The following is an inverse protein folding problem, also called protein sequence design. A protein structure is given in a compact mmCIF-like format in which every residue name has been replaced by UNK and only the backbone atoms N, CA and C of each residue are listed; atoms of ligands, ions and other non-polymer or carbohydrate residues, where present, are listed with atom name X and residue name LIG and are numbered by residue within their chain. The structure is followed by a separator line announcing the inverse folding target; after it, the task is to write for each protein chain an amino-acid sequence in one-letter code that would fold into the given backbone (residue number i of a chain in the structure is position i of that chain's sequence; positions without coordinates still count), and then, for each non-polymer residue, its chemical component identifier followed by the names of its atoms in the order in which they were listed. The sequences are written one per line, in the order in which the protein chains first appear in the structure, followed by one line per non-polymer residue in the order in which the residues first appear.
data_IF_845027861937
#
_entry.id   IF_845027861937
#
_cell.length_a   1.000
_cell.length_b   1.000
_cell.length_c   1.000
_cell.angle_alpha   90.00
_cell.angle_beta   90.00
_cell.angle_gamma   90.00
#
_symmetry.space_group_name_H-M   'P 1'
#
loop_
_entity.id
_entity.type
_entity.pdbx_description
1 polymer ?
#
# COMPACT_ATOMS: atom_id res chain seq x y z
N UNK A 1 32.71 55.39 -14.16
CA UNK A 1 33.05 54.26 -12.79
C UNK A 1 33.85 53.25 -13.23
N UNK A 2 33.65 53.46 -11.78
CA UNK A 2 35.01 52.40 -11.39
C UNK A 2 34.79 50.51 -12.11
N UNK A 3 35.41 50.25 -13.00
CA UNK A 3 35.26 49.08 -13.43
C UNK A 3 35.26 47.64 -12.89
N UNK A 4 35.82 47.78 -11.85
CA UNK A 4 35.85 47.36 -10.66
C UNK A 4 34.70 46.88 -9.78
N UNK A 5 33.90 48.01 -9.77
CA UNK A 5 32.66 47.79 -9.04
C UNK A 5 31.41 47.16 -9.97
N UNK A 6 31.47 47.30 -11.74
CA UNK A 6 30.46 46.74 -12.88
C UNK A 6 30.93 44.92 -12.13
N UNK A 7 32.75 44.42 -12.28
CA UNK A 7 32.87 43.45 -11.87
C UNK A 7 32.16 42.73 -10.57
N UNK A 8 32.43 43.12 -9.64
CA UNK A 8 31.77 42.32 -8.44
C UNK A 8 29.91 42.25 -8.48
N UNK A 9 28.97 43.58 -8.96
CA UNK A 9 28.21 43.00 -9.33
C UNK A 9 27.82 42.14 -10.32
N UNK A 10 28.25 41.95 -11.75
CA UNK A 10 28.23 40.53 -12.12
C UNK A 10 28.59 39.52 -11.61
N UNK A 11 29.48 39.32 -10.61
CA UNK A 11 30.28 38.23 -10.00
C UNK A 11 28.81 37.49 -8.75
N UNK A 12 28.11 38.96 -8.41
CA UNK A 12 27.45 38.46 -7.40
C UNK A 12 25.69 37.82 -7.87
N UNK A 13 25.86 38.29 -9.21
CA UNK A 13 24.88 37.65 -10.01
C UNK A 13 24.81 36.69 -10.05
N UNK A 14 25.73 36.52 -11.08
CA UNK A 14 26.04 34.96 -11.08
C UNK A 14 26.12 33.79 -10.16
N UNK A 15 26.58 34.24 -8.33
CA UNK A 15 26.31 33.64 -7.27
C UNK A 15 25.05 33.69 -6.99
N UNK A 16 24.31 34.44 -7.23
CA UNK A 16 22.98 34.03 -7.00
C UNK A 16 21.77 32.68 -7.81
N UNK A 17 22.39 33.36 -8.87
CA UNK A 17 21.90 32.73 -10.34
C UNK A 17 22.47 30.82 -10.12
N UNK A 18 23.51 30.60 -9.61
CA UNK A 18 24.22 29.23 -9.46
C UNK A 18 22.90 28.76 -8.40
N UNK A 19 23.22 29.49 -6.84
CA UNK A 19 22.38 29.35 -5.70
C UNK A 19 20.92 28.98 -6.07
N UNK A 20 20.19 29.53 -7.33
CA UNK A 20 18.67 29.57 -7.63
C UNK A 20 18.78 27.77 -8.11
N UNK A 21 19.41 28.24 -8.82
CA UNK A 21 20.02 26.06 -9.88
C UNK A 21 20.49 25.05 -8.39
N UNK A 22 20.85 25.42 -7.56
CA UNK A 22 21.18 24.47 -6.55
C UNK A 22 19.81 23.96 -5.72
N UNK A 23 19.44 25.28 -5.56
CA UNK A 23 17.98 25.42 -4.31
C UNK A 23 16.92 24.66 -5.54
N UNK A 24 16.84 24.92 -6.57
CA UNK A 24 15.65 24.26 -7.54
C UNK A 24 16.15 22.87 -7.90
N UNK A 25 16.97 22.23 -7.70
CA UNK A 25 17.67 21.21 -7.91
C UNK A 25 17.52 20.23 -6.77
N UNK A 26 18.09 20.61 -5.25
CA UNK A 26 17.43 20.44 -4.12
C UNK A 26 15.99 19.92 -3.79
N UNK A 27 15.48 21.01 -4.18
CA UNK A 27 13.56 20.92 -3.95
C UNK A 27 12.98 19.85 -4.76
N UNK A 28 13.59 19.56 -6.41
CA UNK A 28 13.07 18.38 -7.37
C UNK A 28 13.39 16.67 -6.98
N UNK A 29 14.74 16.99 -5.98
CA UNK A 29 14.79 15.88 -5.64
C UNK A 29 14.32 15.27 -4.25
N UNK A 30 14.00 16.13 -3.44
CA UNK A 30 12.97 16.05 -2.48
C UNK A 30 11.36 15.59 -2.60
N UNK A 31 11.45 15.94 -3.25
CA UNK A 31 9.85 15.12 -4.01
C UNK A 31 10.50 14.22 -5.26
N UNK A 32 11.29 13.94 -5.77
CA UNK A 32 11.51 12.82 -5.88
C UNK A 32 11.59 11.57 -5.23
N UNK A 33 12.24 12.09 -3.98
CA UNK A 33 12.51 11.32 -2.69
C UNK A 33 10.96 10.36 -2.20
N UNK A 34 10.35 11.51 -2.07
CA UNK A 34 9.03 11.12 -1.58
C UNK A 34 8.14 10.22 -2.22
N UNK A 35 7.96 10.58 -3.68
CA UNK A 35 7.03 9.67 -4.78
C UNK A 35 8.16 8.26 -4.91
N UNK A 36 8.72 8.36 -4.45
CA UNK A 36 9.95 7.12 -4.87
C UNK A 36 9.31 6.36 -3.41
N UNK A 37 8.83 6.58 -2.47
CA UNK A 37 8.66 5.70 -0.87
C UNK A 37 6.89 5.37 -1.17
N UNK A 38 6.16 7.11 -1.86
CA UNK A 38 4.84 6.45 -2.14
C UNK A 38 4.07 5.06 -3.11
N UNK A 39 4.97 5.00 -4.00
CA UNK A 39 5.16 4.10 -5.41
C UNK A 39 5.72 2.73 -4.90
N UNK A 40 7.05 2.57 -3.72
CA UNK A 40 7.52 1.53 -3.19
C UNK A 40 6.01 1.23 -2.46
N UNK A 41 5.69 1.64 -1.80
CA UNK A 41 4.48 1.86 -0.66
C UNK A 41 3.29 1.20 -1.08
N UNK A 42 3.08 1.43 -2.34
CA UNK A 42 1.98 1.20 -3.29
C UNK A 42 2.13 -0.24 -4.24
N UNK A 43 3.46 -0.07 -4.60
CA UNK A 43 3.50 -1.41 -5.00
C UNK A 43 3.54 -2.61 -4.13
N UNK A 44 4.00 -2.26 -2.56
CA UNK A 44 4.15 -3.34 -1.45
C UNK A 44 2.42 -3.76 -1.24
N UNK A 45 1.85 -2.93 -1.08
CA UNK A 45 -0.23 -3.17 -1.03
C UNK A 45 -0.14 -3.98 -2.46
N UNK A 46 -0.13 -3.52 -3.51
CA UNK A 46 -0.52 -4.51 -4.74
C UNK A 46 -0.41 -5.63 -4.44
N UNK A 47 1.26 -5.47 -4.42
CA UNK A 47 1.67 -7.14 -3.67
C UNK A 47 0.98 -8.51 -2.87
N UNK A 48 0.97 -7.22 -2.02
CA UNK A 48 0.00 -7.71 -0.57
C UNK A 48 -1.09 -8.69 -1.23
N UNK A 49 -1.98 -7.80 -2.01
CA UNK A 49 -3.73 -7.66 -2.50
C UNK A 49 -3.80 -9.26 -3.74
N UNK A 50 -2.05 -9.30 -4.39
CA UNK A 50 -2.02 -10.13 -5.31
C UNK A 50 -1.78 -11.61 -4.87
N UNK A 51 -1.10 -11.62 -3.63
CA UNK A 51 -0.83 -12.65 -2.83
C UNK A 51 -2.29 -12.93 -2.29
N UNK A 52 -2.72 -12.15 -1.36
CA UNK A 52 -4.23 -12.81 -1.02
C UNK A 52 -5.38 -13.32 -2.07
N UNK A 53 -5.19 -12.41 -3.21
CA UNK A 53 -6.19 -12.83 -4.18
C UNK A 53 -5.70 -14.25 -4.73
N UNK A 54 -4.33 -14.53 -4.97
CA UNK A 54 -3.95 -16.02 -5.49
C UNK A 54 -4.10 -16.73 -4.69
N UNK A 55 -3.87 -16.56 -2.99
CA UNK A 55 -4.21 -17.91 -2.01
C UNK A 55 -6.02 -17.99 -1.91
N UNK A 56 -7.23 -17.15 -2.12
CA UNK A 56 -8.35 -17.37 -2.24
C UNK A 56 -8.52 -17.58 -3.56
N UNK A 57 -7.75 -17.75 -4.36
CA UNK A 57 -8.21 -18.58 -6.08
C UNK A 57 -7.85 -20.00 -5.85
N UNK A 58 -6.77 -20.17 -5.16
CA UNK A 58 -6.43 -21.51 -4.69
C UNK A 58 -7.60 -22.24 -3.90
N UNK A 59 -7.50 -21.09 -3.14
CA UNK A 59 -8.64 -21.84 -2.27
C UNK A 59 -9.76 -22.10 -2.80
N UNK A 60 -10.23 -21.62 -3.36
CA UNK A 60 -11.41 -21.49 -4.29
C UNK A 60 -11.29 -22.99 -5.25
N UNK A 61 -10.33 -22.75 -6.07
CA UNK A 61 -10.29 -24.19 -6.58
C UNK A 61 -10.19 -25.44 -5.97
N UNK A 62 -9.42 -25.23 -4.65
CA UNK A 62 -9.59 -26.56 -3.84
C UNK A 62 -11.06 -27.23 -3.65
N UNK A 63 -11.88 -26.16 -3.53
CA UNK A 63 -13.37 -26.76 -3.83
C UNK A 63 -13.71 -27.00 -4.80
N UNK A 64 -13.73 -26.29 -5.89
CA UNK A 64 -14.26 -27.31 -7.35
C UNK A 64 -13.81 -28.52 -7.32
N UNK A 65 -12.38 -28.85 -7.03
CA UNK A 65 -11.70 -29.95 -7.56
C UNK A 65 -11.97 -31.00 -6.37
N UNK A 66 -12.99 -30.87 -5.83
CA UNK A 66 -13.78 -31.86 -4.45
C UNK A 66 -12.30 -32.56 -3.79
N UNK A 67 -11.23 -31.56 -3.78
CA UNK A 67 -10.15 -31.86 -2.61
C UNK A 67 -10.07 -31.88 -1.49
N UNK A 68 -11.28 -31.04 -0.98
CA UNK A 68 -11.50 -30.60 0.65
C UNK A 68 -12.46 -31.71 0.80
N UNK A 69 -12.35 -32.42 2.16
CA UNK A 69 -13.02 -32.88 3.16
C UNK A 69 -14.47 -31.99 3.15
N UNK A 70 -14.70 -30.83 3.06
CA UNK A 70 -15.93 -30.05 3.18
C UNK A 70 -16.56 -30.12 1.87
N UNK A 71 -17.74 -30.33 2.30
CA UNK A 71 -18.64 -29.88 0.70
C UNK A 71 -19.10 -28.42 0.83
N UNK A 72 -19.20 -27.96 -0.33
CA UNK A 72 -19.79 -27.10 -1.25
C UNK A 72 -20.75 -26.29 -0.01
N UNK A 73 -21.69 -27.05 0.32
CA UNK A 73 -23.24 -26.56 1.06
C UNK A 73 -22.81 -26.52 2.96
N UNK A 74 -21.21 -26.94 3.36
CA UNK A 74 -20.74 -26.88 4.64
C UNK A 74 -19.82 -25.37 4.37
N UNK A 75 -19.66 -24.85 3.67
CA UNK A 75 -18.37 -24.06 2.88
C UNK A 75 -19.44 -22.33 3.19
N UNK A 76 -20.35 -23.07 2.28
CA UNK A 76 -21.31 -21.54 1.86
C UNK A 76 -22.08 -21.47 3.55
N UNK A 77 -22.92 -22.04 4.22
CA UNK A 77 -23.29 -22.16 5.41
C UNK A 77 -22.21 -21.17 6.41
N UNK A 78 -21.00 -21.54 6.32
CA UNK A 78 -20.47 -21.03 7.61
C UNK A 78 -20.16 -19.68 6.99
N UNK A 79 -19.67 -19.40 5.36
CA UNK A 79 -19.55 -18.40 5.07
C UNK A 79 -20.69 -17.08 5.81
N UNK A 80 -22.03 -17.84 5.10
CA UNK A 80 -23.55 -17.53 5.50
C UNK A 80 -24.05 -17.00 7.13
N UNK A 81 -23.29 -17.91 7.58
CA UNK A 81 -23.92 -18.19 8.86
C UNK A 81 -25.18 -19.13 9.35
N UNK A 82 -25.31 -19.82 8.48
CA UNK A 82 -26.50 -20.48 8.50
C UNK A 82 -26.57 -21.97 9.03
N UNK A 83 -27.22 -22.27 9.48
CA UNK A 83 -27.45 -23.75 10.26
C UNK A 83 -28.49 -24.44 9.39
N UNK A 84 -28.44 -26.46 9.21
CA UNK A 84 -29.16 -26.60 8.86
C UNK A 84 -30.98 -26.44 9.39
N UNK A 85 -31.89 -27.38 8.90
CA UNK A 85 -32.93 -27.35 9.95
C UNK A 85 -32.43 -28.32 10.51
N UNK A 86 -33.18 -28.16 11.95
CA UNK A 86 -33.11 -29.13 13.45
C UNK A 86 -31.68 -29.76 14.02
N UNK A 87 -30.62 -28.18 13.72
CA UNK A 87 -29.43 -28.70 13.81
C UNK A 87 -29.22 -27.47 15.14
N UNK A 88 -28.64 -27.78 16.29
CA UNK A 88 -27.99 -27.43 17.37
C UNK A 88 -26.62 -27.00 17.62
N UNK A 89 -26.36 -25.07 17.61
CA UNK A 89 -25.36 -24.72 17.72
C UNK A 89 -25.20 -24.12 18.75
N UNK A 90 -23.90 -24.27 19.36
CA UNK A 90 -23.54 -23.47 20.91
C UNK A 90 -22.84 -22.53 20.28
N UNK A 91 -23.40 -21.54 20.81
CA UNK A 91 -23.10 -20.17 20.55
C UNK A 91 -22.16 -19.39 21.90
N UNK A 92 -20.95 -19.56 22.30
CA UNK A 92 -20.50 -19.19 23.57
C UNK A 92 -20.31 -17.56 23.40
N UNK A 93 -21.79 -16.96 24.24
CA UNK A 93 -21.57 -15.83 24.66
C UNK A 93 -20.36 -15.52 26.00
N UNK A 94 -18.93 -15.68 25.75
CA UNK A 94 -17.99 -15.12 26.64
C UNK A 94 -19.02 -14.10 27.43
N UNK A 95 -19.34 -14.07 29.07
CA UNK A 95 -19.26 -13.24 30.01
C UNK A 95 -18.57 -11.67 29.73
N UNK A 96 -19.11 -10.84 29.15
CA UNK A 96 -19.37 -9.48 29.60
C UNK A 96 -19.28 -9.60 31.36
N UNK A 97 -17.72 -9.49 31.91
CA UNK A 97 -17.57 -9.13 33.25
C UNK A 97 -16.40 -9.01 32.99
N UNK A 98 -15.43 -7.82 32.93
CA UNK A 98 -14.94 -7.36 33.50
C UNK A 98 -14.03 -5.57 32.83
#
# INVERSE_FOLDING_TARGET
MNIRRKFLAQFILITIFIFFIVYTLIANFIFQVKKLNEYKAEISSLNDQISSTKQEIEDLKKIENGSTSENLETIARNRLNMVKPNEIVYIDIGKEGN
#
